data_IF_859553341553
#
_entry.id   IF_859553341553
#
_cell.length_a   1.000
_cell.length_b   1.000
_cell.length_c   1.000
_cell.angle_alpha   90.00
_cell.angle_beta   90.00
_cell.angle_gamma   90.00
#
_symmetry.space_group_name_H-M   'P 1'
#
loop_
_entity.id
_entity.type
_entity.pdbx_description
1 polymer ?
#
# COMPACT_ATOMS: atom_id res chain seq x y z
N UNK A 1 22.26 -4.32 -18.26
CA UNK A 1 20.86 -5.26 -17.50
C UNK A 1 19.56 -5.28 -17.23
N UNK A 2 18.73 -5.61 -18.56
CA UNK A 2 17.30 -5.30 -18.29
C UNK A 2 16.45 -5.50 -17.09
N UNK A 3 15.72 -4.59 -16.52
CA UNK A 3 14.77 -4.64 -14.89
C UNK A 3 14.01 -5.39 -15.20
N UNK A 4 13.96 -6.74 -15.06
CA UNK A 4 13.18 -7.52 -15.12
C UNK A 4 11.90 -7.22 -14.39
N UNK A 5 10.73 -7.41 -14.35
CA UNK A 5 9.45 -6.54 -13.74
C UNK A 5 8.95 -7.88 -12.92
N UNK A 6 9.82 -8.97 -13.05
CA UNK A 6 9.55 -10.41 -12.35
C UNK A 6 9.83 -10.24 -11.05
N UNK A 7 8.47 -10.97 -10.09
CA UNK A 7 8.51 -11.52 -8.74
C UNK A 7 9.83 -12.07 -8.81
N UNK A 8 10.25 -12.32 -7.81
CA UNK A 8 11.53 -12.90 -7.44
C UNK A 8 11.32 -14.66 -6.83
N UNK A 9 10.21 -14.52 -5.87
CA UNK A 9 9.18 -15.63 -5.18
C UNK A 9 8.54 -16.62 -6.15
N UNK A 10 7.82 -15.98 -6.65
CA UNK A 10 6.46 -16.89 -7.46
C UNK A 10 7.12 -16.31 -9.21
N UNK A 11 7.98 -16.05 -9.81
CA UNK A 11 7.94 -15.68 -11.30
C UNK A 11 7.50 -14.76 -11.70
N UNK A 12 5.97 -14.04 -11.19
CA UNK A 12 4.83 -13.74 -11.92
C UNK A 12 5.48 -12.26 -12.14
N UNK A 13 5.11 -12.11 -13.88
CA UNK A 13 5.95 -10.68 -14.48
C UNK A 13 4.32 -10.03 -14.53
N UNK A 14 4.88 -8.41 -14.21
CA UNK A 14 3.94 -7.15 -13.47
C UNK A 14 4.56 -6.12 -15.02
N UNK A 15 3.52 -5.39 -15.15
CA UNK A 15 3.71 -4.17 -16.12
C UNK A 15 4.98 -2.69 -15.73
N UNK A 16 4.72 -3.03 -14.01
CA UNK A 16 5.54 -1.76 -13.49
C UNK A 16 6.18 -2.30 -11.97
N UNK A 17 7.66 -1.70 -12.05
CA UNK A 17 8.03 -1.90 -10.53
C UNK A 17 7.60 -1.65 -9.49
N UNK A 18 6.47 -0.40 -9.66
CA UNK A 18 5.29 -0.02 -8.83
C UNK A 18 4.68 -1.16 -8.19
N UNK A 19 3.69 -1.69 -9.45
CA UNK A 19 3.14 -3.05 -9.55
C UNK A 19 4.22 -4.62 -8.39
N UNK A 20 5.37 -4.58 -8.69
CA UNK A 20 5.90 -6.09 -8.58
C UNK A 20 6.52 -5.30 -7.08
N UNK A 21 6.34 -4.48 -6.71
CA UNK A 21 7.11 -4.01 -5.41
C UNK A 21 5.84 -4.32 -4.25
N UNK A 22 4.27 -3.81 -4.69
CA UNK A 22 3.20 -3.95 -4.29
C UNK A 22 3.09 -5.52 -3.86
N UNK A 23 3.01 -6.19 -5.11
CA UNK A 23 2.93 -7.85 -4.91
C UNK A 23 4.08 -8.60 -3.85
N UNK A 24 5.51 -7.88 -4.14
CA UNK A 24 6.45 -8.83 -2.92
C UNK A 24 6.08 -8.55 -1.70
N UNK A 25 5.10 -7.40 -1.29
CA UNK A 25 4.42 -7.62 -0.26
C UNK A 25 3.37 -8.72 0.09
N UNK A 26 2.72 -9.19 -0.63
CA UNK A 26 1.98 -10.17 -0.32
C UNK A 26 2.82 -11.42 0.14
N UNK A 27 3.89 -12.16 -0.52
CA UNK A 27 4.80 -13.07 0.04
C UNK A 27 5.52 -12.71 1.75
N UNK A 28 5.61 -11.18 1.75
CA UNK A 28 6.53 -11.21 3.05
C UNK A 28 5.64 -10.62 4.02
N UNK A 29 4.30 -10.26 3.44
CA UNK A 29 3.45 -9.75 4.50
C UNK A 29 4.08 -8.27 5.14
N UNK A 30 4.38 -7.46 4.36
CA UNK A 30 4.84 -6.33 4.89
C UNK A 30 4.17 -5.38 4.84
N UNK A 31 3.21 -4.46 5.47
CA UNK A 31 2.32 -3.71 5.93
C UNK A 31 2.60 -1.99 5.95
N UNK A 32 3.37 -1.68 5.51
CA UNK A 32 4.04 -0.48 5.71
C UNK A 32 3.37 0.67 6.13
N UNK A 33 2.21 0.84 5.36
CA UNK A 33 1.08 2.08 5.59
C UNK A 33 0.01 1.81 6.83
N UNK A 34 0.83 2.89 7.93
CA UNK A 34 -0.36 2.54 9.08
C UNK A 34 -1.39 3.85 8.82
N UNK A 35 -2.69 3.87 9.34
CA UNK A 35 -3.42 4.20 9.83
C UNK A 35 -3.30 5.21 10.66
N UNK A 36 -3.77 6.65 10.72
CA UNK A 36 -3.21 7.72 11.71
C UNK A 36 -3.90 8.15 13.17
N UNK A 37 -5.20 6.94 12.30
CA UNK A 37 -6.71 7.54 14.12
C UNK A 37 -6.85 5.87 14.57
N UNK A 38 -5.85 4.75 13.97
CA UNK A 38 -6.18 3.71 14.32
C UNK A 38 -5.11 2.53 14.28
N UNK A 39 -4.25 1.57 14.86
CA UNK A 39 -3.39 0.55 14.88
C UNK A 39 -3.80 -0.36 13.62
N UNK A 40 -4.37 -0.39 12.67
CA UNK A 40 -4.51 -1.11 11.10
C UNK A 40 -3.74 -0.63 10.71
N UNK A 41 -3.15 -1.45 9.86
CA UNK A 41 -1.79 -1.16 8.68
C UNK A 41 -1.99 -2.46 7.52
N UNK A 42 -1.60 -1.60 6.51
CA UNK A 42 -1.92 -1.84 5.11
C UNK A 42 -0.39 -2.29 4.23
N UNK A 43 -0.71 -3.37 3.02
CA UNK A 43 0.22 -3.75 2.27
C UNK A 43 0.05 -2.41 0.73
N UNK A 44 -0.92 -1.54 1.14
CA UNK A 44 -1.23 -0.70 -0.13
C UNK A 44 -1.74 0.23 0.59
N UNK A 45 -1.50 1.86 0.10
CA UNK A 45 -1.92 2.71 0.39
C UNK A 45 -3.22 3.06 0.12
N UNK A 46 -3.69 2.76 -1.30
CA UNK A 46 -5.14 2.76 -1.87
C UNK A 46 -5.82 2.21 -0.25
N UNK A 47 -5.48 0.93 -0.01
CA UNK A 47 -6.39 0.38 0.90
C UNK A 47 -6.49 1.29 2.40
N UNK A 48 -5.13 1.57 2.88
CA UNK A 48 -5.48 2.12 3.53
C UNK A 48 -6.45 3.59 3.54
N UNK A 49 -6.33 3.94 2.28
CA UNK A 49 -6.70 5.57 2.20
C UNK A 49 -8.60 5.24 2.00
N UNK A 50 -8.77 4.06 1.40
CA UNK A 50 -9.92 3.44 1.71
C UNK A 50 -10.70 3.16 3.24
N UNK A 51 -9.77 2.75 3.93
CA UNK A 51 -10.06 2.43 5.28
C UNK A 51 -10.44 4.10 6.08
N UNK A 52 -9.37 4.56 6.01
CA UNK A 52 -9.54 6.02 6.58
C UNK A 52 -10.54 6.65 6.24
N UNK A 53 -10.64 6.65 4.68
CA UNK A 53 -12.56 7.66 4.19
C UNK A 53 -13.28 7.01 4.62
N UNK A 54 -13.52 5.09 5.14
CA UNK A 54 -14.34 4.47 5.72
C UNK A 54 -14.80 4.23 7.21
N UNK A 55 -13.80 4.28 8.07
CA UNK A 55 -13.82 3.91 8.98
C UNK A 55 -13.68 5.35 10.15
N UNK A 56 -12.72 6.48 9.39
CA UNK A 56 -12.29 7.60 10.06
C UNK A 56 -12.67 8.94 9.44
N UNK A 57 -13.61 8.63 8.63
CA UNK A 57 -14.16 9.76 8.07
C UNK A 57 -15.09 10.75 9.28
N UNK A 58 -14.23 11.37 9.82
CA UNK A 58 -14.97 12.69 10.68
C UNK A 58 -13.76 14.03 10.99
N UNK A 59 -13.62 14.54 9.56
CA UNK A 59 -13.24 15.78 9.95
C UNK A 59 -11.58 16.34 9.83
N UNK A 60 -10.70 16.25 9.19
CA UNK A 60 -9.77 17.86 8.61
C UNK A 60 -9.42 17.94 7.36
N UNK A 61 -10.73 18.71 6.50
CA UNK A 61 -10.35 19.72 5.96
C UNK A 61 -10.38 20.82 6.78
N UNK A 62 -9.72 21.59 7.50
CA UNK A 62 -9.39 22.74 8.36
C UNK A 62 -8.08 22.66 8.18
N UNK A 63 -7.90 23.41 6.76
CA UNK A 63 -6.44 24.68 6.83
C UNK A 63 -6.26 25.24 8.43
N UNK A 64 -5.34 24.88 8.86
CA UNK A 64 -4.89 25.79 9.93
C UNK A 64 -4.36 27.08 9.54
N UNK A 65 -4.97 28.30 10.38
CA UNK A 65 -4.92 29.70 10.29
C UNK A 65 -3.69 30.49 9.90
#
# INVERSE_FOLDING_TARGET
>A
MPKNKMCDICGRGFSTNRILTNHRRTHTGERPYKCAHCPATFAQRTAMKTHEKTQHKNLVYTVPQ
#
